data_IF_075225918145
#
_entry.id   IF_075225918145
#
_cell.length_a   1.000
_cell.length_b   1.000
_cell.length_c   1.000
_cell.angle_alpha   90.00
_cell.angle_beta   90.00
_cell.angle_gamma   90.00
#
_symmetry.space_group_name_H-M   'P 1'
#
loop_
_entity.id
_entity.type
_entity.pdbx_description
1 polymer ?
#
# COMPACT_ATOMS: atom_id res chain seq x y z
N UNK A 1 -8.47 20.54 12.77
CA UNK A 1 -8.41 19.19 12.85
C UNK A 1 -7.90 18.62 11.86
N UNK A 2 -6.19 18.49 12.01
CA UNK A 2 -5.68 17.74 10.41
C UNK A 2 -6.06 16.09 10.38
N UNK A 3 -6.76 15.75 10.13
CA UNK A 3 -7.13 14.12 9.81
C UNK A 3 -6.24 14.00 9.45
N UNK A 4 -5.19 12.90 9.98
CA UNK A 4 -4.45 12.42 9.67
C UNK A 4 -4.44 11.39 8.59
N UNK A 5 -4.38 11.66 7.43
CA UNK A 5 -4.60 10.72 5.96
C UNK A 5 -3.30 9.54 6.34
N UNK A 6 -3.82 8.45 6.24
CA UNK A 6 -3.09 7.08 6.23
C UNK A 6 -3.28 6.60 4.91
N UNK A 7 -2.34 6.02 4.20
CA UNK A 7 -2.23 5.28 2.68
C UNK A 7 -1.80 3.68 3.16
N UNK A 8 -2.34 3.09 2.36
CA UNK A 8 -1.90 1.45 2.16
C UNK A 8 -1.97 1.57 0.97
N UNK A 9 -1.13 0.16 0.50
CA UNK A 9 -1.15 -0.45 -0.99
C UNK A 9 -1.68 -1.56 -1.34
N UNK A 10 -1.56 -1.88 -2.31
CA UNK A 10 -1.54 -2.96 -3.31
C UNK A 10 -1.22 -3.01 -4.37
N UNK A 11 -0.54 -4.23 -4.54
CA UNK A 11 0.30 -4.67 -5.53
C UNK A 11 0.37 -6.11 -6.06
N UNK A 12 0.44 -6.80 -7.01
CA UNK A 12 0.70 -7.90 -7.83
C UNK A 12 2.22 -8.71 -7.92
N UNK A 13 2.61 -9.10 -6.71
CA UNK A 13 3.78 -10.27 -6.70
C UNK A 13 4.09 -10.92 -8.27
N UNK A 14 5.69 -11.07 -8.31
CA UNK A 14 5.74 -11.35 -9.55
C UNK A 14 5.40 -13.08 -9.98
N UNK A 15 4.52 -13.88 -8.97
CA UNK A 15 4.07 -15.18 -8.88
C UNK A 15 2.72 -14.53 -9.64
N UNK A 16 2.06 -13.33 -9.66
CA UNK A 16 0.80 -13.12 -10.40
C UNK A 16 -0.23 -13.10 -9.11
N UNK A 17 0.61 -13.37 -7.51
CA UNK A 17 -0.11 -13.22 -6.41
C UNK A 17 -0.58 -11.59 -5.85
N UNK A 18 -2.05 -11.40 -6.11
CA UNK A 18 -2.42 -10.14 -5.23
C UNK A 18 -2.25 -10.12 -3.90
N UNK A 19 -1.83 -8.89 -3.63
CA UNK A 19 -1.70 -8.25 -2.21
C UNK A 19 -2.03 -6.98 -1.96
N UNK A 20 -2.29 -7.05 -0.70
CA UNK A 20 -2.23 -5.42 -0.20
C UNK A 20 -1.89 -5.46 1.51
N UNK A 21 -1.14 -4.36 1.90
CA UNK A 21 -0.57 -3.73 2.87
C UNK A 21 -1.61 -3.62 3.52
N UNK A 22 -1.80 -4.74 4.67
CA UNK A 22 -2.58 -4.46 6.41
C UNK A 22 -2.20 -3.45 7.18
N UNK A 23 -1.34 -2.58 6.83
CA UNK A 23 -1.09 -1.42 7.59
C UNK A 23 -0.98 0.02 7.19
N UNK A 24 -1.68 1.19 7.79
CA UNK A 24 -2.24 2.22 7.62
C UNK A 24 -0.63 3.10 7.36
N UNK A 25 -0.13 3.22 6.73
CA UNK A 25 0.93 4.48 6.48
C UNK A 25 0.50 5.68 6.63
N UNK A 26 1.74 6.59 7.28
CA UNK A 26 2.18 7.82 7.19
C UNK A 26 2.67 7.95 5.92
N UNK A 27 2.53 9.45 5.33
CA UNK A 27 3.20 9.52 4.00
C UNK A 27 4.98 9.30 3.46
N UNK A 28 5.28 9.65 4.58
CA UNK A 28 7.06 9.20 4.62
C UNK A 28 7.29 7.58 4.68
N UNK A 29 6.19 6.98 5.29
CA UNK A 29 6.60 5.54 5.73
C UNK A 29 5.79 4.74 3.88
N UNK A 30 4.75 5.55 3.45
CA UNK A 30 4.29 5.28 1.93
C UNK A 30 4.84 5.18 1.01
N UNK A 31 6.09 6.96 0.86
CA UNK A 31 7.13 6.71 0.02
C UNK A 31 8.34 5.73 -0.10
N UNK A 32 8.82 5.01 1.31
CA UNK A 32 9.81 4.01 1.49
C UNK A 32 9.14 2.74 1.20
N UNK A 33 7.22 2.54 1.91
CA UNK A 33 7.51 1.69 1.26
C UNK A 33 6.85 1.13 -0.40
N UNK A 34 6.48 2.07 -0.96
CA UNK A 34 6.77 2.56 -2.60
C UNK A 34 7.95 2.05 -3.25
N UNK A 35 8.95 2.45 -2.79
CA UNK A 35 10.40 1.80 -2.97
C UNK A 35 10.77 0.79 -2.99
N UNK A 36 10.65 0.16 -2.06
CA UNK A 36 10.43 -1.21 -1.55
C UNK A 36 9.92 -2.58 -2.71
N UNK A 37 8.77 -1.94 -3.23
CA UNK A 37 8.07 -2.78 -3.91
C UNK A 37 8.82 -2.54 -5.70
N UNK A 38 8.63 -1.55 -5.88
CA UNK A 38 9.53 -0.94 -7.02
C UNK A 38 10.51 -1.53 -7.11
N UNK A 39 11.52 -1.31 -6.53
CA UNK A 39 13.22 -2.57 -6.41
C UNK A 39 12.88 -4.21 -5.64
N UNK A 40 11.57 -4.27 -5.10
CA UNK A 40 10.80 -5.91 -5.57
C UNK A 40 10.74 -6.54 -6.90
N UNK A 41 10.05 -5.55 -7.85
CA UNK A 41 10.01 -5.95 -9.25
C UNK A 41 8.74 -6.39 -8.79
N UNK A 42 7.86 -6.22 -7.91
CA UNK A 42 6.16 -6.37 -8.14
C UNK A 42 5.61 -5.02 -9.18
N UNK A 43 4.17 -6.08 -9.32
CA UNK A 43 3.61 -5.13 -10.57
C UNK A 43 2.34 -4.48 -10.04
N UNK A 44 1.63 -3.47 -11.00
CA UNK A 44 0.01 -3.23 -10.58
C UNK A 44 0.55 -2.46 -9.13
N UNK A 45 1.39 -1.84 -8.65
CA UNK A 45 1.02 -1.41 -7.69
C UNK A 45 0.58 0.39 -7.38
N UNK A 46 -0.47 0.10 -6.58
CA UNK A 46 -1.56 1.39 -6.10
C UNK A 46 -1.29 1.77 -4.70
N UNK A 47 -1.15 3.22 -4.52
CA UNK A 47 -1.49 3.57 -3.36
C UNK A 47 -2.90 3.94 -3.19
N UNK A 48 -3.54 3.59 -1.93
CA UNK A 48 -4.95 3.51 -1.90
C UNK A 48 -4.82 4.27 -0.12
N UNK A 49 -5.91 5.35 -0.22
CA UNK A 49 -6.34 5.76 0.87
C UNK A 49 -6.87 5.22 1.77
N UNK A 50 -6.18 4.61 3.14
CA UNK A 50 -6.75 4.14 4.20
C UNK A 50 -7.28 5.22 5.41
N UNK A 51 -8.36 4.91 5.88
CA UNK A 51 -8.95 5.21 7.39
C UNK A 51 -8.14 5.04 8.57
N UNK A 52 -8.30 5.56 9.61
CA UNK A 52 -7.87 4.86 10.61
C UNK A 52 -8.59 3.78 11.22
N UNK A 53 -7.98 2.84 11.34
CA UNK A 53 -8.21 1.27 11.39
C UNK A 53 -9.09 0.71 10.63
N UNK A 54 -8.99 1.19 9.12
CA UNK A 54 -9.21 0.07 8.11
C UNK A 54 -7.98 -0.11 7.14
N UNK A 55 -8.03 -1.16 6.85
CA UNK A 55 -7.47 -2.43 6.19
C UNK A 55 -7.95 -2.04 4.49
N UNK A 56 -7.21 -1.73 3.90
CA UNK A 56 -7.51 -1.98 2.29
C UNK A 56 -7.41 -3.66 1.85
N UNK A 57 -8.98 -3.48 1.07
CA UNK A 57 -8.69 -5.31 0.51
C UNK A 57 -7.69 -5.26 -0.96
N UNK A 58 -7.21 -6.63 -0.74
CA UNK A 58 -6.14 -6.98 -2.17
C UNK A 58 -7.22 -6.71 -3.45
N UNK A 59 -6.44 -6.21 -3.97
CA UNK A 59 -7.15 -6.43 -5.79
C UNK A 59 -7.64 -7.96 -5.70
N UNK A 60 -8.54 -8.44 -6.22
CA UNK A 60 -9.14 -9.10 -6.33
C UNK A 60 -8.78 -9.57 -8.17
#
# INVERSE_FOLDING_TARGET
MTTMQHYGFTWTDPDGTPRASAVAYDRISADHRRRELETAGVTDIEEVPVGPGELPAPKA
#
